data_IF_354245998880
#
_entry.id   IF_354245998880
#
_cell.length_a   1.000
_cell.length_b   1.000
_cell.length_c   1.000
_cell.angle_alpha   90.00
_cell.angle_beta   90.00
_cell.angle_gamma   90.00
#
_symmetry.space_group_name_H-M   'P 1'
#
loop_
_entity.id
_entity.type
_entity.pdbx_description
1 polymer ?
#
# COMPACT_ATOMS: atom_id res chain seq x y z
N UNK A 1 -15.96 -9.45 16.37
CA UNK A 1 -15.51 -9.76 15.14
C UNK A 1 -16.16 -10.34 13.94
N UNK A 2 -17.24 -11.49 13.80
CA UNK A 2 -17.47 -11.55 12.55
C UNK A 2 -18.42 -10.93 11.98
N UNK A 3 -19.03 -9.73 12.70
CA UNK A 3 -19.67 -8.29 12.28
C UNK A 3 -18.58 -7.97 10.98
N UNK A 4 -17.32 -7.46 11.87
CA UNK A 4 -16.55 -6.84 10.70
C UNK A 4 -16.26 -7.22 9.91
N UNK A 5 -16.10 -8.52 9.88
CA UNK A 5 -15.45 -9.68 8.82
C UNK A 5 -16.33 -9.71 7.66
N UNK A 6 -18.02 -10.13 8.11
CA UNK A 6 -18.95 -9.69 7.39
C UNK A 6 -18.87 -8.12 6.65
N UNK A 7 -18.96 -7.13 7.67
CA UNK A 7 -18.55 -5.90 6.48
C UNK A 7 -17.76 -5.82 5.42
N UNK A 8 -16.74 -6.27 5.48
CA UNK A 8 -15.84 -6.55 5.04
C UNK A 8 -15.75 -6.67 3.88
N UNK A 9 -16.59 -8.35 3.59
CA UNK A 9 -16.75 -9.18 3.05
C UNK A 9 -17.54 -8.35 2.07
N UNK A 10 -18.39 -7.50 2.09
CA UNK A 10 -19.69 -7.06 1.76
C UNK A 10 -19.08 -6.12 0.99
N UNK A 11 -18.54 -4.53 1.99
CA UNK A 11 -18.27 -3.51 1.54
C UNK A 11 -16.77 -3.62 -0.06
N UNK A 12 -15.74 -4.33 0.36
CA UNK A 12 -14.73 -4.09 -0.72
C UNK A 12 -15.11 -4.68 -2.06
N UNK A 13 -15.92 -6.00 -2.03
CA UNK A 13 -16.31 -6.40 -3.69
C UNK A 13 -17.57 -5.72 -3.86
N UNK A 14 -18.45 -4.86 -3.13
CA UNK A 14 -19.32 -4.14 -3.32
C UNK A 14 -18.97 -2.70 -3.80
N UNK A 15 -17.75 -2.12 -3.28
CA UNK A 15 -17.21 -0.94 -3.85
C UNK A 15 -16.44 -0.90 -5.07
N UNK A 16 -15.53 -1.74 -4.98
CA UNK A 16 -15.03 -2.34 -6.79
C UNK A 16 -16.13 -2.30 -7.60
N UNK A 17 -17.47 -3.13 -7.47
CA UNK A 17 -18.60 -3.19 -8.38
C UNK A 17 -18.99 -1.77 -8.99
N UNK A 18 -19.40 -0.93 -7.78
CA UNK A 18 -20.07 0.20 -7.66
C UNK A 18 -19.02 1.58 -8.50
N UNK A 19 -17.68 0.79 -8.50
CA UNK A 19 -16.90 2.37 -8.98
C UNK A 19 -16.04 1.65 -10.32
N UNK A 20 -16.58 0.03 -10.78
CA UNK A 20 -16.81 -0.38 -11.99
C UNK A 20 -17.51 0.61 -12.94
N UNK A 21 -18.98 0.16 -12.30
CA UNK A 21 -20.28 0.85 -13.39
C UNK A 21 -20.28 2.27 -13.45
N UNK A 22 -19.78 2.97 -12.18
CA UNK A 22 -20.03 4.31 -12.32
C UNK A 22 -18.97 4.97 -13.33
N UNK A 23 -17.47 4.21 -13.28
CA UNK A 23 -16.82 4.47 -13.86
C UNK A 23 -17.11 4.19 -15.30
N UNK A 24 -17.38 3.10 -15.88
CA UNK A 24 -17.36 2.31 -16.81
C UNK A 24 -18.77 3.93 -17.43
N UNK A 25 -19.86 4.11 -16.62
CA UNK A 25 -20.87 4.86 -17.17
C UNK A 25 -20.15 6.43 -17.64
N UNK A 26 -19.45 6.79 -16.53
CA UNK A 26 -19.24 8.70 -16.14
C UNK A 26 -18.17 8.76 -17.51
N UNK A 27 -17.00 7.78 -17.84
CA UNK A 27 -15.99 7.55 -18.70
C UNK A 27 -16.31 6.79 -19.65
N UNK A 28 -17.09 7.03 -20.87
CA UNK A 28 -16.85 6.17 -21.59
C UNK A 28 -16.23 6.53 -22.78
N UNK A 29 -15.32 6.91 -22.76
CA UNK A 29 -14.17 7.09 -23.46
C UNK A 29 -12.93 5.74 -22.67
N UNK A 30 -13.05 5.42 -21.82
CA UNK A 30 -12.40 4.66 -20.71
C UNK A 30 -12.49 2.83 -21.39
N UNK A 31 -10.95 2.47 -21.40
CA UNK A 31 -11.17 0.78 -21.54
C UNK A 31 -11.54 0.27 -20.19
N UNK A 32 -12.32 -1.18 -20.79
CA UNK A 32 -12.62 -2.02 -19.32
C UNK A 32 -10.94 -2.17 -18.16
N UNK A 33 -9.83 -1.93 -19.05
CA UNK A 33 -8.54 -2.38 -18.47
C UNK A 33 -8.41 -0.82 -17.64
N UNK A 34 -8.91 0.31 -18.29
CA UNK A 34 -8.79 1.16 -17.78
C UNK A 34 -9.91 1.45 -16.24
N UNK A 35 -10.88 1.22 -16.35
CA UNK A 35 -11.95 1.05 -15.72
C UNK A 35 -11.80 0.42 -14.25
N UNK A 36 -11.58 -1.01 -15.03
CA UNK A 36 -10.83 -1.92 -13.39
C UNK A 36 -9.68 -1.39 -12.72
N UNK A 37 -8.54 -1.14 -13.50
CA UNK A 37 -7.44 -0.60 -12.97
C UNK A 37 -7.69 0.41 -11.57
N UNK A 38 -7.95 1.87 -12.49
CA UNK A 38 -8.99 2.48 -11.51
C UNK A 38 -9.79 2.41 -10.52
N UNK A 39 -10.91 1.42 -10.65
CA UNK A 39 -11.40 1.24 -9.61
C UNK A 39 -11.00 0.53 -8.42
N UNK A 40 -9.89 -0.80 -8.72
CA UNK A 40 -9.27 -1.41 -7.64
C UNK A 40 -8.11 0.01 -6.96
N UNK A 41 -7.51 0.77 -7.84
CA UNK A 41 -6.53 1.37 -7.18
C UNK A 41 -7.64 2.51 -5.82
N UNK A 42 -8.36 2.56 -6.74
CA UNK A 42 -9.57 3.51 -5.42
C UNK A 42 -9.89 2.88 -4.32
N UNK A 43 -10.09 1.95 -4.38
CA UNK A 43 -10.69 0.60 -3.00
C UNK A 43 -9.60 0.60 -2.43
N UNK A 44 -8.32 0.24 -3.20
CA UNK A 44 -7.07 0.49 -1.94
C UNK A 44 -6.49 1.50 -1.29
N UNK A 45 -6.77 2.45 -2.12
CA UNK A 45 -6.94 3.73 -1.53
C UNK A 45 -7.24 4.25 -0.21
N UNK A 46 -9.14 3.58 -0.47
CA UNK A 46 -9.88 3.65 0.67
C UNK A 46 -9.38 2.89 1.55
N UNK A 47 -8.90 1.89 1.64
CA UNK A 47 -8.03 0.94 2.63
C UNK A 47 -7.32 1.67 3.19
N UNK A 48 -6.49 2.38 2.61
CA UNK A 48 -5.36 3.01 3.14
C UNK A 48 -5.72 4.01 3.96
N UNK A 49 -6.44 4.56 3.31
CA UNK A 49 -7.36 5.69 3.95
C UNK A 49 -7.80 5.59 5.37
N UNK A 50 -8.44 4.15 5.50
CA UNK A 50 -9.57 3.61 6.76
C UNK A 50 -7.99 2.96 7.57
N UNK A 51 -7.26 2.39 7.08
CA UNK A 51 -6.61 1.77 8.05
C UNK A 51 -5.08 2.76 9.10
N UNK A 52 -5.04 4.07 8.16
CA UNK A 52 -4.41 4.75 8.30
C UNK A 52 -4.94 5.33 10.04
N UNK A 53 -6.68 5.94 9.60
CA UNK A 53 -7.07 6.50 10.33
C UNK A 53 -7.62 5.77 12.27
N UNK A 54 -7.34 4.20 11.22
CA UNK A 54 -7.23 3.65 12.72
C UNK A 54 -6.53 3.65 13.54
N UNK A 55 -5.10 3.47 13.18
CA UNK A 55 -3.93 3.86 13.25
C UNK A 55 -3.82 5.38 14.11
N UNK A 56 -3.79 6.19 13.78
CA UNK A 56 -3.77 7.02 14.05
C UNK A 56 -5.15 7.33 15.26
N UNK A 57 -5.86 6.66 15.33
CA UNK A 57 -7.19 6.72 16.73
C UNK A 57 -6.68 5.72 17.67
N UNK A 58 -5.71 4.41 17.17
CA UNK A 58 -5.33 3.56 18.21
C UNK A 58 -4.15 4.45 18.82
N UNK A 59 -3.05 5.12 18.33
CA UNK A 59 -1.82 5.57 18.86
C UNK A 59 -1.73 6.79 19.55
N UNK A 60 -2.92 7.38 19.11
CA UNK A 60 -3.56 8.78 19.80
C UNK A 60 -4.29 8.77 21.34
N UNK A 61 -5.03 7.16 21.60
CA UNK A 61 -5.75 6.74 22.67
C UNK A 61 -4.52 5.87 23.39
N UNK A 62 -3.56 5.02 23.25
CA UNK A 62 -2.48 4.37 24.04
C UNK A 62 -1.54 4.95 24.39
N UNK A 63 -1.77 5.35 25.46
CA UNK A 63 -0.72 6.27 26.25
C UNK A 63 0.55 5.17 27.15
N UNK A 64 0.35 3.83 27.54
CA UNK A 64 0.89 2.97 27.31
C UNK A 64 1.47 1.83 26.08
N UNK A 65 2.42 1.79 25.50
CA UNK A 65 2.78 1.74 24.24
C UNK A 65 2.44 -0.26 24.00
N UNK A 66 3.04 -1.01 25.61
CA UNK A 66 3.23 -2.45 25.77
C UNK A 66 1.44 -2.71 26.05
N UNK A 67 1.23 -2.50 26.86
CA UNK A 67 -0.35 -3.02 28.02
C UNK A 67 -1.46 -2.44 27.51
N UNK A 68 -1.82 -1.10 26.85
CA UNK A 68 -3.00 0.05 26.60
C UNK A 68 -3.16 -1.51 25.35
N UNK A 69 -4.85 -1.10 25.42
CA UNK A 69 -5.54 -1.90 24.47
C UNK A 69 -6.47 -0.74 23.78
N UNK A 70 -6.90 -0.98 22.68
CA UNK A 70 -7.88 -0.22 21.74
C UNK A 70 -8.52 -1.51 20.66
N UNK A 71 -9.91 -1.38 20.53
CA UNK A 71 -10.90 -3.05 20.13
C UNK A 71 -10.66 -2.42 18.47
N UNK A 72 -10.13 -1.64 17.91
CA UNK A 72 -9.72 -1.05 16.63
C UNK A 72 -8.80 -1.96 16.07
N UNK A 73 -7.70 -2.67 17.05
CA UNK A 73 -6.53 -3.36 16.99
C UNK A 73 -6.54 -3.94 16.37
N UNK A 74 -8.25 -4.87 16.89
CA UNK A 74 -8.18 -5.84 16.19
C UNK A 74 -9.56 -6.32 15.50
N UNK A 75 -10.58 -5.17 15.74
CA UNK A 75 -11.29 -5.33 14.80
C UNK A 75 -11.34 -4.92 13.23
N UNK A 76 -10.61 -3.76 13.23
CA UNK A 76 -9.62 -3.24 11.93
C UNK A 76 -9.29 -4.39 11.00
N UNK A 77 -8.33 -5.41 11.72
CA UNK A 77 -7.69 -6.44 11.02
C UNK A 77 -8.98 -7.85 10.43
N UNK A 78 -9.82 -7.80 11.29
CA UNK A 78 -10.84 -8.96 10.70
C UNK A 78 -11.88 -8.21 10.00
N UNK A 79 -12.09 -7.09 9.77
CA UNK A 79 -12.31 -5.82 8.37
C UNK A 79 -11.12 -6.01 7.57
N UNK A 80 -9.94 -5.97 7.56
CA UNK A 80 -9.23 -5.26 7.06
C UNK A 80 -9.01 -7.51 5.94
N UNK A 81 -9.18 -8.47 6.47
CA UNK A 81 -8.78 -9.54 5.72
C UNK A 81 -9.43 -9.88 4.44
N UNK A 82 -10.89 -9.61 3.97
CA UNK A 82 -11.68 -9.80 2.55
C UNK A 82 -10.86 -8.54 1.75
N UNK A 83 -10.29 -7.47 2.48
CA UNK A 83 -9.60 -6.60 1.08
C UNK A 83 -8.11 -7.46 1.20
N UNK A 84 -7.21 -7.61 2.28
CA UNK A 84 -6.19 -8.52 1.44
C UNK A 84 -6.60 -9.46 0.54
N UNK A 85 -7.31 -10.41 0.68
CA UNK A 85 -7.79 -11.35 0.10
C UNK A 85 -8.57 -11.19 -1.27
N UNK A 86 -9.38 -10.29 -1.64
CA UNK A 86 -9.58 -9.52 -2.62
C UNK A 86 -9.17 -8.46 -3.46
N UNK A 87 -8.01 -8.39 -2.70
CA UNK A 87 -6.75 -6.73 -3.68
C UNK A 87 -5.86 -8.04 -4.62
N UNK A 88 -5.65 -9.69 -4.15
CA UNK A 88 -5.11 -9.94 -4.90
C UNK A 88 -5.62 -10.75 -6.13
N UNK A 89 -7.07 -10.97 -6.11
CA UNK A 89 -7.88 -11.20 -7.39
C UNK A 89 -8.12 -9.94 -7.89
N UNK A 90 -8.14 -8.69 -8.02
CA UNK A 90 -8.40 -7.45 -8.29
C UNK A 90 -6.93 -7.66 -9.12
N UNK A 91 -6.44 -7.33 -8.48
CA UNK A 91 -4.89 -7.49 -9.18
C UNK A 91 -4.33 -8.34 -10.57
N UNK A 92 -4.91 -9.56 -10.05
CA UNK A 92 -5.20 -10.29 -11.38
C UNK A 92 -5.82 -9.87 -12.39
N UNK A 93 -7.19 -9.31 -11.92
CA UNK A 93 -7.99 -8.72 -13.14
C UNK A 93 -7.65 -7.73 -13.62
N UNK A 94 -6.57 -6.98 -13.36
CA UNK A 94 -6.30 -5.25 -13.77
C UNK A 94 -4.99 -5.65 -14.77
N UNK A 95 -4.12 -6.84 -14.14
CA UNK A 95 -3.40 -7.63 -14.76
C UNK A 95 -3.74 -8.34 -16.07
N UNK A 96 -4.99 -8.99 -16.15
CA UNK A 96 -5.26 -9.82 -17.16
C UNK A 96 -5.59 -8.68 -18.50
N UNK A 97 -6.25 -7.58 -17.83
CA UNK A 97 -7.56 -6.86 -18.55
C UNK A 97 -5.95 -5.89 -19.70
N UNK A 98 -5.35 -5.58 -18.64
CA UNK A 98 -4.26 -4.57 -19.08
C UNK A 98 -3.69 -5.26 -20.36
N UNK A 99 -3.21 -6.89 -20.30
CA UNK A 99 -1.83 -7.29 -21.13
C UNK A 99 -3.58 -7.37 -22.14
N UNK A 100 -4.78 -7.90 -22.14
CA UNK A 100 -5.15 -8.18 -23.24
C UNK A 100 -5.67 -6.95 -24.18
N UNK A 101 -5.91 -5.62 -23.82
CA UNK A 101 -6.06 -4.65 -24.10
C UNK A 101 -4.73 -4.40 -25.18
N UNK A 102 -3.39 -4.48 -24.80
CA UNK A 102 -2.20 -4.20 -25.38
C UNK A 102 -1.91 -5.62 -26.31
N UNK A 103 -2.85 -6.21 -26.81
CA UNK A 103 -2.45 -7.17 -28.10
C UNK A 103 -1.80 -7.99 -27.79
N UNK A 104 -1.09 -8.76 -26.46
CA UNK A 104 -0.95 -10.37 -26.35
C UNK A 104 -1.61 -11.13 -26.57
N UNK A 105 -1.04 -12.06 -27.64
CA UNK A 105 -1.60 -13.28 -28.31
C UNK A 105 -1.69 -14.49 -26.63
N UNK A 106 -1.15 -13.98 -25.87
CA UNK A 106 -0.79 -14.73 -24.59
C UNK A 106 -2.56 -14.68 -23.49
N UNK A 107 -3.07 -13.84 -24.17
CA UNK A 107 -4.10 -13.23 -22.98
C UNK A 107 -5.74 -13.32 -23.37
N UNK A 108 -5.89 -14.44 -24.55
CA UNK A 108 -7.36 -14.58 -25.42
C UNK A 108 -8.20 -15.04 -24.55
N UNK A 109 -7.51 -15.87 -23.10
CA UNK A 109 -8.27 -16.80 -22.35
C UNK A 109 -7.35 -16.70 -21.30
N UNK A 110 -8.18 -17.40 -20.23
CA UNK A 110 -7.86 -17.41 -18.75
C UNK A 110 -6.88 -18.78 -18.93
N UNK A 111 -5.72 -18.42 -18.42
CA UNK A 111 -4.96 -19.54 -18.88
C UNK A 111 -3.72 -19.59 -17.54
N UNK A 112 -3.18 -20.84 -17.31
CA UNK A 112 -2.33 -20.82 -16.13
C UNK A 112 -0.31 -20.90 -16.41
N UNK A 113 -0.66 -20.07 -17.98
CA UNK A 113 0.53 -19.18 -18.62
C UNK A 113 0.49 -18.12 -18.08
N UNK A 114 -0.90 -17.33 -17.98
CA UNK A 114 -1.41 -15.80 -17.40
C UNK A 114 -1.17 -15.62 -16.36
N UNK A 115 -1.41 -16.78 -15.32
CA UNK A 115 -1.30 -16.62 -13.86
C UNK A 115 -0.11 -16.79 -13.27
N UNK A 116 0.60 -17.46 -14.24
CA UNK A 116 2.61 -17.71 -14.14
C UNK A 116 3.21 -16.23 -14.29
N UNK A 117 2.53 -15.57 -15.49
CA UNK A 117 3.22 -14.26 -15.95
C UNK A 117 2.97 -13.21 -15.10
N UNK A 118 1.57 -13.05 -14.25
CA UNK A 118 1.32 -12.25 -13.22
C UNK A 118 1.64 -12.54 -11.94
N UNK A 119 1.93 -13.75 -11.62
CA UNK A 119 2.78 -13.97 -10.37
C UNK A 119 4.40 -13.81 -10.15
N UNK A 120 5.10 -13.89 -12.01
CA UNK A 120 6.24 -12.95 -11.78
C UNK A 120 6.52 -11.68 -12.33
N UNK A 121 5.31 -11.13 -12.80
CA UNK A 121 5.09 -9.84 -13.13
C UNK A 121 5.16 -8.81 -11.45
N UNK A 122 4.08 -9.05 -10.77
CA UNK A 122 3.68 -8.31 -9.52
C UNK A 122 4.16 -8.74 -8.27
N UNK A 123 5.54 -10.06 -8.24
CA UNK A 123 5.88 -11.06 -7.45
C UNK A 123 6.23 -10.32 -6.05
N UNK A 124 6.76 -8.84 -6.24
CA UNK A 124 6.52 -8.35 -4.65
C UNK A 124 5.57 -8.29 -4.02
N UNK A 125 4.80 -7.35 -5.02
CA UNK A 125 3.11 -7.07 -4.08
C UNK A 125 2.22 -8.32 -4.29
N UNK A 126 2.39 -9.15 -4.52
CA UNK A 126 1.87 -10.79 -3.85
C UNK A 126 2.00 -11.23 -3.00
N UNK A 127 3.36 -11.45 -2.74
CA UNK A 127 3.98 -11.47 -1.78
C UNK A 127 3.84 -10.53 -0.30
N UNK A 128 3.74 -9.82 -0.60
CA UNK A 128 3.97 -8.68 0.40
C UNK A 128 2.00 -9.11 1.20
N UNK A 129 1.10 -8.96 0.25
CA UNK A 129 -0.05 -9.76 0.37
C UNK A 129 -0.27 -10.61 1.18
N UNK A 130 0.22 -11.83 0.83
CA UNK A 130 0.33 -13.18 1.04
C UNK A 130 1.12 -13.85 2.21
N UNK A 131 2.07 -12.35 2.67
CA UNK A 131 2.68 -12.44 4.11
C UNK A 131 2.11 -11.69 5.47
N UNK A 132 0.84 -10.27 4.58
CA UNK A 132 0.50 -9.85 5.56
C UNK A 132 -1.23 -10.77 5.93
N UNK A 133 -1.32 -12.18 5.30
CA UNK A 133 -2.49 -12.76 5.55
C UNK A 133 -2.17 -13.64 6.11
N UNK A 134 -0.73 -14.82 6.19
CA UNK A 134 -0.33 -15.84 6.58
C UNK A 134 0.42 -15.76 7.79
N UNK A 135 0.98 -14.70 7.83
CA UNK A 135 2.30 -14.15 9.03
C UNK A 135 1.52 -13.14 9.71
N UNK A 136 1.27 -11.90 9.23
CA UNK A 136 1.08 -11.27 10.47
C UNK A 136 -0.98 -11.13 11.02
N UNK A 137 -1.21 -11.20 10.25
CA UNK A 137 -2.76 -11.67 10.59
C UNK A 137 -2.74 -12.58 11.58
N UNK A 138 -1.79 -14.02 11.86
CA UNK A 138 -2.35 -14.45 12.63
C UNK A 138 -1.08 -14.48 13.90
N UNK A 139 -0.55 -13.89 13.96
CA UNK A 139 0.41 -12.78 15.00
C UNK A 139 -0.45 -11.59 15.41
N UNK A 140 -0.90 -11.12 14.83
CA UNK A 140 -2.15 -9.68 15.31
C UNK A 140 -2.99 -10.31 16.05
N UNK A 141 -3.60 -11.52 15.65
CA UNK A 141 -5.09 -11.98 16.18
C UNK A 141 -4.86 -12.60 17.05
N UNK A 142 -3.78 -13.63 17.46
CA UNK A 142 -3.93 -14.78 17.93
C UNK A 142 -2.37 -15.00 18.71
N UNK A 143 -1.40 -14.75 18.20
CA UNK A 143 -0.35 -14.89 18.66
C UNK A 143 0.42 -13.51 20.17
N UNK A 144 -0.46 -12.50 19.55
CA UNK A 144 0.17 -10.95 20.31
C UNK A 144 -0.01 -11.19 22.13
N UNK A 145 -1.40 -12.12 22.39
CA UNK A 145 -1.95 -11.87 23.47
C UNK A 145 -2.34 -10.48 24.08
N UNK A 146 -2.98 -9.80 23.39
CA UNK A 146 -3.28 -8.39 23.56
C UNK A 146 -2.33 -7.62 23.91
N UNK A 147 -1.20 -7.62 23.38
CA UNK A 147 -0.38 -6.18 24.01
C UNK A 147 0.44 -5.43 22.81
N UNK A 148 0.75 -4.85 23.09
CA UNK A 148 1.47 -4.15 21.67
C UNK A 148 0.20 -3.30 20.49
N UNK A 149 -0.68 -2.95 21.16
CA UNK A 149 -1.86 -2.46 20.10
C UNK A 149 -1.21 -1.04 19.25
N UNK A 150 -0.29 0.05 20.50
CA UNK A 150 -0.15 1.04 20.06
C UNK A 150 1.03 0.58 18.55
N UNK A 151 1.87 -0.69 18.51
CA UNK A 151 2.88 -0.60 17.20
C UNK A 151 1.67 -1.71 16.05
N UNK A 152 0.76 -1.97 16.55
CA UNK A 152 0.01 -2.31 15.58
C UNK A 152 -0.77 -1.27 14.89
N UNK A 153 -1.06 -0.23 15.85
CA UNK A 153 -1.70 1.11 14.82
C UNK A 153 -0.12 1.92 14.46
N UNK A 154 0.60 2.01 14.78
CA UNK A 154 1.55 2.54 13.87
C UNK A 154 1.85 1.39 12.70
N UNK A 155 2.18 0.18 12.63
CA UNK A 155 1.74 -0.45 11.29
C UNK A 155 0.73 -0.13 10.40
N UNK A 156 -0.87 0.17 11.13
CA UNK A 156 -1.37 0.48 10.01
C UNK A 156 -1.23 2.02 9.82
N UNK A 157 -0.57 3.21 10.00
CA UNK A 157 0.11 4.04 10.12
C UNK A 157 0.94 3.93 8.09
N UNK A 158 1.15 2.93 7.90
CA UNK A 158 1.83 2.33 7.09
C UNK A 158 1.18 2.90 5.41
N UNK A 159 0.49 2.50 5.58
CA UNK A 159 -1.16 2.76 4.60
C UNK A 159 -1.55 4.00 4.14
N UNK A 160 -0.89 4.97 4.98
CA UNK A 160 -1.04 6.97 4.61
C UNK A 160 -0.71 6.50 3.51
N UNK A 161 0.85 6.35 2.99
CA UNK A 161 1.34 6.62 1.36
C UNK A 161 0.42 5.76 0.51
N UNK A 162 -0.22 4.85 0.82
CA UNK A 162 -1.05 4.22 -0.29
C UNK A 162 -2.21 5.29 -0.87
N UNK A 163 -3.08 5.89 -0.57
CA UNK A 163 -3.75 6.73 -1.46
C UNK A 163 -2.85 7.95 -2.32
N UNK A 164 -1.72 8.14 -1.99
CA UNK A 164 -0.71 8.63 -3.09
C UNK A 164 -0.45 7.91 -3.92
N UNK A 165 0.73 7.12 -3.60
CA UNK A 165 0.94 5.66 -4.97
C UNK A 165 -0.23 5.13 -5.57
N UNK A 166 -1.58 5.15 -5.47
CA UNK A 166 -2.52 4.93 -6.18
C UNK A 166 -2.83 5.91 -6.78
N UNK A 167 -3.20 6.87 -6.51
CA UNK A 167 -3.38 8.42 -7.80
C UNK A 167 -1.77 8.40 -8.54
N UNK A 168 -0.88 8.20 -8.00
CA UNK A 168 -0.23 8.26 -9.06
C UNK A 168 -0.10 7.24 -10.20
N UNK A 169 -0.31 6.01 -9.65
CA UNK A 169 -0.22 5.13 -10.75
C UNK A 169 -1.96 5.26 -11.94
N UNK A 170 -2.66 5.97 -11.45
CA UNK A 170 -3.81 6.39 -11.89
C UNK A 170 -3.49 7.17 -12.89
N UNK A 171 -2.63 8.66 -12.64
CA UNK A 171 -2.38 9.68 -13.06
C UNK A 171 -1.32 9.20 -14.44
N UNK A 172 -0.81 8.00 -14.18
CA UNK A 172 0.32 7.78 -15.28
C UNK A 172 -0.99 6.73 -16.50
N UNK A 173 -1.93 5.79 -16.00
CA UNK A 173 -2.78 5.30 -16.47
C UNK A 173 -3.38 5.95 -17.53
N UNK A 174 -4.06 7.42 -17.09
CA UNK A 174 -4.59 7.97 -17.72
C UNK A 174 -3.49 9.58 -18.33
N UNK A 175 -2.44 8.75 -18.89
CA UNK A 175 -1.50 9.35 -19.68
C UNK A 175 -1.71 11.09 -18.54
N UNK A 176 -1.68 11.32 -17.28
CA UNK A 176 -1.32 12.66 -17.10
C UNK A 176 -0.15 12.61 -16.39
N UNK A 177 0.46 12.05 -16.82
CA UNK A 177 1.92 12.46 -16.18
C UNK A 177 3.15 13.77 -16.57
N UNK A 178 2.61 14.58 -17.65
CA UNK A 178 3.14 16.02 -17.57
C UNK A 178 2.47 16.83 -16.56
N UNK A 179 0.99 16.95 -16.24
CA UNK A 179 0.32 17.54 -15.43
C UNK A 179 1.09 18.13 -13.77
N UNK A 180 1.28 19.02 -13.32
CA UNK A 180 1.20 19.34 -12.36
C UNK A 180 0.64 18.67 -10.91
N UNK A 181 -0.31 18.45 -10.62
CA UNK A 181 -0.61 17.16 -9.89
C UNK A 181 -0.21 16.13 -9.86
N UNK A 182 0.43 15.62 -11.13
CA UNK A 182 1.62 14.34 -10.82
C UNK A 182 2.72 14.91 -10.28
N UNK A 183 3.26 15.64 -10.64
CA UNK A 183 4.21 16.62 -9.62
C UNK A 183 4.52 16.76 -8.15
N UNK A 184 3.31 17.03 -7.85
CA UNK A 184 2.73 17.61 -6.53
C UNK A 184 2.24 16.37 -5.78
N UNK A 185 1.53 15.26 -6.96
CA UNK A 185 1.23 14.08 -5.78
C UNK A 185 2.73 12.94 -5.96
N UNK A 186 3.69 13.08 -7.01
CA UNK A 186 5.00 12.71 -6.60
C UNK A 186 5.73 13.22 -5.58
N UNK A 187 6.01 14.19 -4.89
CA UNK A 187 6.12 14.94 -4.04
C UNK A 187 5.39 14.55 -2.72
N UNK A 188 4.34 14.41 -2.97
CA UNK A 188 3.78 13.99 -1.22
C UNK A 188 3.77 12.33 -1.51
N UNK A 189 3.96 11.66 -2.00
CA UNK A 189 4.44 10.00 -2.48
C UNK A 189 5.67 9.97 -1.84
N UNK A 190 6.65 10.93 -2.17
CA UNK A 190 8.23 10.90 -0.96
C UNK A 190 8.11 10.91 -0.16
N UNK A 191 7.21 12.34 0.96
CA UNK A 191 7.16 12.63 2.03
C UNK A 191 6.15 11.49 2.78
N UNK A 192 5.11 11.10 2.31
CA UNK A 192 4.75 10.50 3.30
C UNK A 192 5.21 9.33 3.25
N UNK A 193 5.46 8.51 2.24
CA UNK A 193 6.28 7.21 2.35
C UNK A 193 7.79 7.16 3.00
N UNK A 194 8.55 7.95 3.20
CA UNK A 194 9.90 8.34 3.98
C UNK A 194 9.14 8.61 5.75
N UNK A 195 8.23 9.40 5.81
CA UNK A 195 7.36 9.71 7.16
C UNK A 195 6.57 8.46 8.02
N UNK A 196 5.82 8.31 7.08
CA UNK A 196 4.52 6.83 7.36
C UNK A 196 5.26 5.57 7.30
N UNK A 197 6.43 5.25 6.35
CA UNK A 197 6.73 4.06 6.62
C UNK A 197 8.29 3.70 6.66
N UNK A 198 9.27 4.34 6.61
CA UNK A 198 10.51 4.39 6.95
C UNK A 198 10.54 5.04 8.92
N UNK A 199 10.47 6.34 8.45
CA UNK A 199 10.53 7.47 9.69
C UNK A 199 9.97 6.26 11.26
N UNK A 200 8.79 5.75 10.55
CA UNK A 200 7.81 4.99 11.96
C UNK A 200 8.60 4.12 12.72
N UNK A 201 9.60 3.51 12.28
CA UNK A 201 10.64 2.41 12.43
C UNK A 201 10.94 3.03 14.01
N UNK A 202 12.05 4.10 13.49
CA UNK A 202 13.05 4.83 14.46
C UNK A 202 12.05 5.31 15.54
N UNK A 203 10.80 5.62 15.45
CA UNK A 203 9.62 6.23 16.05
C UNK A 203 9.16 5.37 16.96
N UNK A 204 8.55 3.80 16.74
CA UNK A 204 8.59 3.08 17.65
C UNK A 204 9.70 2.29 18.45
N UNK A 205 10.57 2.72 18.13
CA UNK A 205 11.87 1.86 19.00
C UNK A 205 11.86 3.09 20.13
N UNK A 206 11.93 4.95 19.51
CA UNK A 206 12.19 5.58 20.63
C UNK A 206 10.65 5.57 20.97
N UNK A 207 9.66 5.28 20.99
CA UNK A 207 8.19 5.65 21.87
C UNK A 207 8.95 4.26 22.79
N UNK A 208 8.57 3.21 22.09
CA UNK A 208 9.46 2.03 23.29
C UNK A 208 10.36 2.30 24.61
N UNK A 209 11.53 3.15 24.11
CA UNK A 209 12.82 3.43 25.19
C UNK A 209 12.09 4.16 25.62
N UNK A 210 11.16 5.48 25.55
CA UNK A 210 10.79 6.66 26.62
C UNK A 210 9.70 5.63 27.57
N UNK A 211 8.85 4.45 27.11
CA UNK A 211 8.05 3.98 27.98
C UNK A 211 8.62 2.84 29.07
N UNK A 212 9.84 2.34 28.20
CA UNK A 212 10.99 1.68 29.65
C UNK A 212 12.28 2.33 30.41
N UNK A 213 12.15 3.51 30.00
CA UNK A 213 13.53 4.44 30.35
C UNK A 213 14.46 3.68 29.90
N UNK A 214 14.69 3.66 28.55
CA UNK A 214 15.87 3.22 27.84
C UNK A 214 16.45 4.11 27.11
N UNK A 215 17.40 4.18 27.05
CA UNK A 215 18.16 5.30 25.86
C UNK A 215 18.09 4.85 24.46
N UNK A 216 17.28 5.64 23.66
CA UNK A 216 16.84 5.59 22.04
C UNK A 216 18.40 4.40 21.70
N UNK A 217 19.52 4.55 21.73
CA UNK A 217 20.92 3.79 21.17
C UNK A 217 21.00 2.41 21.92
N UNK A 218 20.05 2.33 23.24
CA UNK A 218 20.46 0.73 23.63
C UNK A 218 18.60 0.30 23.25
N UNK A 219 17.90 0.90 22.99
CA UNK A 219 16.77 -0.38 22.44
C UNK A 219 16.27 -1.10 22.18
N UNK A 220 17.48 -1.55 20.84
CA UNK A 220 17.69 -2.86 19.96
C UNK A 220 18.16 -3.49 20.58
N UNK A 221 19.19 -3.16 21.50
CA UNK A 221 20.32 -4.19 22.51
C UNK A 221 19.18 -4.59 23.75
N UNK A 222 18.35 -4.32 24.04
CA UNK A 222 17.19 -4.32 24.85
C UNK A 222 16.15 -5.56 24.79
N UNK A 223 16.01 -4.96 23.50
CA UNK A 223 14.64 -5.90 22.63
C UNK A 223 15.06 -7.43 22.23
N UNK A 224 14.58 -8.32 22.54
CA UNK A 224 14.27 -9.58 21.85
C UNK A 224 15.01 -9.52 20.10
N UNK A 225 15.27 -10.45 19.97
CA UNK A 225 16.48 -10.43 18.79
C UNK A 225 14.93 -10.57 17.56
N UNK A 226 14.15 -11.45 17.81
CA UNK A 226 12.60 -11.63 16.98
C UNK A 226 12.27 -10.51 16.75
N UNK A 227 12.49 -9.52 17.58
CA UNK A 227 11.39 -8.43 17.92
C UNK A 227 12.01 -7.66 16.56
N UNK A 228 13.87 -7.59 16.88
CA UNK A 228 14.49 -6.69 15.87
C UNK A 228 14.69 -6.51 14.23
N UNK A 229 14.24 -8.42 14.43
CA UNK A 229 14.36 -9.09 12.95
C UNK A 229 12.98 -8.92 12.22
N UNK A 230 12.07 -8.79 13.10
CA UNK A 230 10.14 -8.74 12.72
C UNK A 230 10.30 -7.70 11.99
N UNK A 231 11.08 -6.25 12.68
CA UNK A 231 11.44 -4.75 12.11
C UNK A 231 11.77 -4.62 10.90
N UNK A 232 12.95 -5.34 10.87
CA UNK A 232 13.99 -5.34 9.81
C UNK A 232 13.50 -5.65 8.55
N UNK A 233 13.07 -7.00 8.77
CA UNK A 233 12.02 -7.51 7.77
C UNK A 233 10.63 -7.07 6.91
N UNK A 234 10.14 -6.23 7.65
CA UNK A 234 8.98 -5.16 7.27
C UNK A 234 10.02 -3.73 6.72
N UNK A 235 11.38 -3.27 7.25
CA UNK A 235 11.40 -2.00 6.97
C UNK A 235 12.21 -2.20 5.61
N UNK A 236 12.97 -3.99 5.62
CA UNK A 236 13.18 -3.92 4.19
C UNK A 236 13.03 -3.77 3.10
N UNK A 237 11.69 -4.23 2.44
CA UNK A 237 11.02 -3.86 1.43
C UNK A 237 10.70 -2.59 1.02
N UNK A 238 10.23 -1.75 2.32
CA UNK A 238 9.64 -0.35 2.18
C UNK A 238 11.24 0.15 1.62
N UNK A 239 12.62 0.22 2.50
CA UNK A 239 13.60 0.73 2.00
C UNK A 239 13.93 0.67 0.39
N UNK A 240 13.60 -0.89 0.09
CA UNK A 240 13.77 -0.91 -1.52
C UNK A 240 12.71 -0.25 -2.15
N UNK A 241 11.40 -0.40 -2.00
CA UNK A 241 10.48 0.55 -2.60
C UNK A 241 10.78 2.00 -2.87
N UNK A 242 11.21 2.42 -1.81
CA UNK A 242 11.46 4.16 -1.55
C UNK A 242 12.90 4.08 -2.31
N UNK A 243 13.63 3.43 -2.27
CA UNK A 243 14.38 3.37 -3.19
C UNK A 243 14.27 3.23 -4.85
N UNK A 244 13.36 2.54 -5.12
CA UNK A 244 12.98 2.75 -6.46
C UNK A 244 12.55 4.04 -6.94
N UNK A 245 11.35 4.72 -5.88
CA UNK A 245 10.62 5.87 -5.80
C UNK A 245 11.27 7.11 -6.05
N UNK A 246 12.57 6.96 -4.97
CA UNK A 246 13.90 8.03 -5.37
C UNK A 246 14.27 8.06 -7.03
N UNK A 247 14.64 7.05 -7.35
CA UNK A 247 15.76 6.39 -8.50
C UNK A 247 14.32 6.94 -9.42
N UNK A 248 13.20 6.90 -9.64
CA UNK A 248 12.11 6.98 -10.71
C UNK A 248 11.78 8.32 -10.56
N UNK A 249 11.93 9.26 -9.33
CA UNK A 249 11.65 11.02 -9.07
C UNK A 249 13.11 11.70 -10.03
N UNK A 250 14.02 10.82 -9.50
CA UNK A 250 15.22 11.44 -10.28
C UNK A 250 15.26 11.76 -12.04
N UNK A 251 14.98 10.23 -11.84
CA UNK A 251 15.22 10.14 -13.63
C UNK A 251 13.96 11.27 -14.74
N UNK A 252 12.89 11.35 -13.54
CA UNK A 252 11.98 12.54 -14.10
C UNK A 252 12.33 13.79 -13.68
N UNK A 253 12.90 14.51 -13.14
CA UNK A 253 13.57 14.99 -13.03
C UNK A 253 14.60 15.79 -13.87
N UNK A 254 15.81 14.66 -14.22
CA UNK A 254 16.78 14.77 -14.90
C UNK A 254 15.90 14.89 -16.86
N UNK A 255 15.28 14.21 -16.98
CA UNK A 255 14.71 14.62 -18.20
C UNK A 255 13.77 15.98 -18.48
N UNK A 256 13.18 16.13 -17.61
CA UNK A 256 12.60 17.91 -17.52
C UNK A 256 13.95 19.19 -17.26
N UNK A 257 15.13 19.08 -16.84
CA UNK A 257 16.49 19.41 -16.71
C UNK A 257 16.64 19.82 -17.72
N UNK A 258 17.08 18.71 -19.25
CA UNK A 258 17.74 18.38 -19.97
C UNK A 258 16.84 19.68 -21.20
N UNK A 259 17.23 20.62 -21.76
CA UNK A 259 17.17 21.94 -22.77
C UNK A 259 17.05 21.13 -23.92
N UNK A 260 15.75 21.18 -24.38
CA UNK A 260 15.52 21.04 -25.91
C UNK A 260 16.77 21.41 -26.89
N UNK A 261 17.78 20.64 -27.14
CA UNK A 261 18.31 21.23 -27.86
C UNK A 261 17.83 21.48 -29.06
N UNK A 262 17.84 22.47 -29.52
CA UNK A 262 17.88 22.78 -31.28
C UNK A 262 16.82 21.62 -32.42
N UNK A 263 15.86 21.91 -32.62
CA UNK A 263 15.55 21.81 -34.27
C UNK A 263 16.14 22.65 -34.76
N UNK A 264 17.17 22.73 -36.00
CA UNK A 264 17.65 23.75 -37.45
C UNK A 264 16.52 23.94 -37.64
N UNK A 265 15.64 24.99 -38.01
CA UNK A 265 15.31 26.14 -39.21
C UNK A 265 16.04 25.57 -39.95
N UNK A 266 14.97 24.98 -40.80
CA UNK A 266 15.64 24.95 -42.26
C UNK A 266 14.66 26.13 -43.13
N UNK A 267 15.69 26.95 -43.14
CA UNK A 267 15.31 28.28 -44.27
C UNK A 267 15.53 27.74 -45.77
#
# INVERSE_FOLDING_TARGET
>A
MLRALSCGVLAFPGVFSLLRKVLSRTFKQWTEADVVFVSERLVSALHGILASSAGFVIIASCKNVMTDRHWLSTAFVWFGIPYMSYDIYAMYLSHYFNHRVKGHVDYQNHSLHTVKAFLHKDFLLILHHVVLLTVFLPITLFFRRDLGDFFVGCLFTTEFSTPFVCLGRILMQLRLQDSWLHVVNGVLVLLTFFTCRIALFPYMYWAYGRHADIPFHSVPFHLPLCCNLGNLCILAPQLYWFTLLCWKARRLYLRKARPKSQEPKSD
#
